data_IF_470465602528
#
_entry.id   IF_470465602528
#
_cell.length_a   1.000
_cell.length_b   1.000
_cell.length_c   1.000
_cell.angle_alpha   90.00
_cell.angle_beta   90.00
_cell.angle_gamma   90.00
#
_symmetry.space_group_name_H-M   'P 1'
#
loop_
_entity.id
_entity.type
_entity.pdbx_description
1 polymer ?
#
# COMPACT_ATOMS: atom_id res chain seq x y z
N UNK A 1 -15.72 19.92 -22.39
CA UNK A 1 -15.00 20.39 -22.23
C UNK A 1 -14.45 19.12 -21.11
N UNK A 2 -13.64 18.19 -22.08
CA UNK A 2 -12.87 16.91 -22.17
C UNK A 2 -11.67 16.90 -22.43
N UNK A 3 -11.02 17.61 -22.86
CA UNK A 3 -9.62 17.21 -23.74
C UNK A 3 -8.79 17.46 -22.37
N UNK A 4 -8.75 18.54 -21.90
CA UNK A 4 -7.56 18.59 -20.37
C UNK A 4 -7.54 17.58 -19.44
N UNK A 5 -8.53 16.22 -19.38
CA UNK A 5 -8.42 14.90 -18.32
C UNK A 5 -7.31 14.08 -18.99
N UNK A 6 -6.83 13.79 -20.11
CA UNK A 6 -6.45 12.75 -20.74
C UNK A 6 -4.70 13.11 -21.20
N UNK A 7 -4.58 14.30 -21.28
CA UNK A 7 -3.62 15.17 -21.75
C UNK A 7 -2.16 15.23 -20.19
N UNK A 8 -3.04 15.29 -18.81
CA UNK A 8 -2.57 15.17 -17.88
C UNK A 8 -2.28 13.69 -17.23
N UNK A 9 -3.51 12.86 -17.54
CA UNK A 9 -2.90 11.44 -17.36
C UNK A 9 -2.24 10.51 -18.40
N UNK A 10 -2.16 10.89 -19.72
CA UNK A 10 -1.03 10.49 -20.57
C UNK A 10 0.50 10.93 -19.86
N UNK A 11 0.81 12.44 -19.88
CA UNK A 11 2.04 13.03 -19.11
C UNK A 11 2.62 12.04 -17.85
N UNK A 12 1.56 11.64 -17.21
CA UNK A 12 1.73 10.92 -16.01
C UNK A 12 2.16 9.44 -16.06
N UNK A 13 1.39 8.64 -17.41
CA UNK A 13 1.40 7.06 -17.83
C UNK A 13 3.15 7.58 -18.32
N UNK A 14 3.66 8.14 -19.26
CA UNK A 14 5.09 8.68 -19.78
C UNK A 14 6.19 8.68 -18.85
N UNK A 15 5.68 9.57 -17.51
CA UNK A 15 6.36 9.13 -16.63
C UNK A 15 6.64 8.54 -15.88
N UNK A 16 5.44 7.48 -15.89
CA UNK A 16 5.92 5.98 -14.79
C UNK A 16 6.62 5.09 -16.12
N UNK A 17 6.20 4.86 -17.07
CA UNK A 17 6.82 4.24 -18.45
C UNK A 17 8.60 4.65 -18.42
N UNK A 18 9.29 6.05 -18.40
CA UNK A 18 10.25 6.27 -18.78
C UNK A 18 11.04 5.64 -17.38
N UNK A 19 10.38 5.92 -15.78
CA UNK A 19 10.98 5.47 -14.59
C UNK A 19 11.24 3.96 -14.65
N UNK A 20 10.13 3.41 -15.21
CA UNK A 20 10.38 1.63 -15.27
C UNK A 20 10.85 1.07 -16.02
N UNK A 21 11.14 1.93 -17.39
CA UNK A 21 12.32 1.06 -18.22
C UNK A 21 13.36 1.51 -18.21
N UNK A 22 13.73 2.48 -16.94
CA UNK A 22 14.90 2.78 -17.01
C UNK A 22 15.50 2.33 -15.79
N UNK A 23 14.53 1.07 -15.15
CA UNK A 23 14.23 0.15 -13.78
C UNK A 23 14.18 -1.00 -14.04
N UNK A 24 14.82 -2.01 -14.82
CA UNK A 24 14.58 -3.31 -14.95
C UNK A 24 13.80 -4.41 -14.18
N UNK A 25 14.89 -4.09 -12.89
CA UNK A 25 14.39 -5.07 -11.48
C UNK A 25 13.44 -4.57 -11.06
N UNK A 26 12.91 -2.84 -11.16
CA UNK A 26 11.70 -2.63 -9.89
C UNK A 26 10.05 -3.25 -11.18
N UNK A 27 10.80 -2.82 -12.17
CA UNK A 27 9.38 -4.03 -13.35
C UNK A 27 9.18 -5.66 -13.19
N UNK A 28 10.44 -6.34 -13.13
CA UNK A 28 10.27 -7.33 -12.86
C UNK A 28 9.48 -7.77 -10.85
N UNK A 29 10.28 -6.82 -10.50
CA UNK A 29 9.96 -7.05 -8.73
C UNK A 29 8.42 -6.36 -9.02
N UNK A 30 7.58 -5.42 -9.31
CA UNK A 30 6.43 -5.57 -9.28
C UNK A 30 5.19 -6.84 -9.89
N UNK A 31 5.85 -7.31 -11.71
CA UNK A 31 5.55 -7.91 -11.79
C UNK A 31 5.17 -9.48 -11.24
N UNK A 32 6.36 -9.80 -10.49
CA UNK A 32 6.18 -10.93 -9.68
C UNK A 32 5.42 -10.96 -8.38
N UNK A 33 5.16 -9.52 -7.60
CA UNK A 33 3.87 -9.07 -6.32
C UNK A 33 2.82 -9.36 -7.22
N UNK A 34 2.35 -8.52 -8.57
CA UNK A 34 0.92 -8.28 -8.97
C UNK A 34 0.78 -9.83 -9.23
N UNK A 35 1.41 -11.06 -9.36
CA UNK A 35 1.25 -12.24 -10.09
C UNK A 35 1.16 -13.38 -8.90
N UNK A 36 1.87 -12.90 -7.66
CA UNK A 36 1.51 -13.61 -6.29
C UNK A 36 2.39 -14.52 -6.32
N UNK A 37 3.82 -13.95 -6.68
CA UNK A 37 4.86 -15.24 -6.91
C UNK A 37 6.38 -15.10 -6.12
N UNK A 38 6.36 -13.21 -5.60
CA UNK A 38 7.07 -12.90 -4.70
C UNK A 38 6.57 -13.20 -3.25
N UNK A 39 7.29 -13.30 -2.55
CA UNK A 39 7.15 -13.19 -1.21
C UNK A 39 6.72 -12.38 -0.47
N UNK A 40 6.82 -11.31 -0.64
CA UNK A 40 5.74 -10.19 -0.24
C UNK A 40 4.65 -10.10 -1.01
N UNK A 41 3.61 -10.14 -0.66
CA UNK A 41 2.18 -10.00 -0.82
C UNK A 41 1.61 -8.54 -1.05
N UNK A 42 0.84 -8.12 -1.79
CA UNK A 42 -0.17 -6.43 -1.97
C UNK A 42 -0.45 -6.48 -0.44
N UNK A 43 -1.01 -7.11 -0.26
CA UNK A 43 -1.50 -7.36 1.34
C UNK A 43 -0.60 -6.93 2.65
N UNK A 44 0.35 -7.36 2.77
CA UNK A 44 0.95 -6.96 3.31
C UNK A 44 2.20 -6.03 3.15
N UNK A 45 2.27 -5.41 2.11
CA UNK A 45 3.01 -3.71 1.91
C UNK A 45 1.81 -2.89 2.64
N UNK A 46 0.29 -3.18 1.54
CA UNK A 46 -0.54 -2.33 1.80
C UNK A 46 -0.72 -2.51 3.92
N UNK A 47 -0.57 -3.36 4.39
CA UNK A 47 -0.55 -3.26 5.87
C UNK A 47 0.91 -2.65 6.66
N UNK A 48 1.88 -2.93 6.10
CA UNK A 48 3.02 -2.18 6.18
C UNK A 48 3.10 -0.97 6.20
N UNK A 49 2.41 0.02 5.56
CA UNK A 49 2.28 1.80 5.18
C UNK A 49 0.92 2.15 5.75
N UNK A 50 0.10 1.62 5.74
CA UNK A 50 -1.47 2.40 6.23
C UNK A 50 -1.62 1.62 7.86
N UNK A 51 -0.53 0.40 8.57
CA UNK A 51 -1.25 0.43 9.72
C UNK A 51 0.14 0.09 10.76
N UNK A 52 1.07 -0.71 10.54
CA UNK A 52 2.30 -1.04 11.03
C UNK A 52 3.23 -0.01 10.92
N UNK A 53 3.06 0.92 10.14
CA UNK A 53 4.52 1.88 9.85
C UNK A 53 3.32 3.22 10.99
N UNK A 54 2.38 3.32 11.05
CA UNK A 54 1.88 4.06 12.24
C UNK A 54 1.86 4.07 13.76
N UNK A 55 1.69 2.36 13.91
CA UNK A 55 1.93 1.97 15.33
C UNK A 55 3.15 1.81 16.20
N UNK A 56 4.37 1.49 14.76
CA UNK A 56 5.72 1.26 15.19
C UNK A 56 6.60 2.46 15.31
N UNK A 57 6.16 3.51 14.27
CA UNK A 57 6.60 4.54 14.52
C UNK A 57 8.26 4.77 13.56
N UNK A 58 7.94 3.84 12.15
CA UNK A 58 8.63 3.45 11.32
C UNK A 58 9.75 4.37 10.63
N UNK A 59 11.05 5.12 11.06
CA UNK A 59 11.93 5.71 10.43
C UNK A 59 13.35 4.99 10.23
N UNK A 60 13.54 5.48 9.12
CA UNK A 60 15.26 4.64 8.65
C UNK A 60 15.56 6.01 7.78
N UNK A 61 16.62 5.51 7.67
CA UNK A 61 17.52 6.62 6.47
C UNK A 61 18.19 5.97 5.42
N UNK A 62 18.39 6.10 3.74
CA UNK A 62 18.50 6.10 2.90
C UNK A 62 19.73 6.65 2.55
N UNK A 63 20.67 6.38 2.28
CA UNK A 63 22.17 6.88 1.37
C UNK A 63 21.75 7.06 0.09
N UNK A 64 21.76 7.90 -0.61
CA UNK A 64 21.50 8.40 -2.21
C UNK A 64 22.58 7.51 -2.71
N UNK A 65 23.64 7.38 -2.51
CA UNK A 65 24.79 6.23 -3.41
C UNK A 65 24.18 4.82 -3.33
N UNK A 66 24.71 4.44 -2.04
CA UNK A 66 24.08 2.62 -1.70
C UNK A 66 22.83 2.15 -2.13
N UNK A 67 22.29 3.36 -2.05
CA UNK A 67 20.29 2.93 -2.00
C UNK A 67 20.07 1.90 -0.75
N UNK A 68 20.89 1.76 0.08
CA UNK A 68 20.65 0.76 1.45
C UNK A 68 19.96 1.84 2.42
N UNK A 69 19.10 0.94 3.60
CA UNK A 69 18.68 1.36 4.69
C UNK A 69 18.96 1.01 6.20
N UNK A 70 19.47 2.19 6.79
CA UNK A 70 19.95 2.44 7.55
C UNK A 70 19.01 2.67 8.97
N UNK A 71 19.04 2.01 9.82
CA UNK A 71 17.92 2.38 11.46
C UNK A 71 18.50 3.22 12.17
N UNK A 72 19.85 4.08 11.76
CA UNK A 72 20.33 5.27 12.26
C UNK A 72 21.08 6.10 11.19
N UNK A 73 21.54 7.08 11.71
CA UNK A 73 22.34 7.80 10.81
C UNK A 73 23.81 7.12 11.17
N UNK A 74 24.13 7.06 9.83
CA UNK A 74 25.69 6.61 10.08
C UNK A 74 26.94 7.61 10.72
N UNK A 75 27.73 6.91 11.30
CA UNK A 75 28.61 8.58 11.76
C UNK A 75 29.75 8.52 11.23
N UNK A 76 29.90 7.99 10.24
CA UNK A 76 30.86 8.10 9.19
C UNK A 76 30.05 8.94 7.74
N UNK A 77 29.17 9.84 8.23
CA UNK A 77 28.41 10.44 6.81
C UNK A 77 29.11 11.42 6.23
N UNK A 78 30.37 12.05 6.50
CA UNK A 78 30.41 13.42 6.25
C UNK A 78 31.01 13.70 5.20
N UNK A 79 30.77 12.52 3.80
CA UNK A 79 30.41 13.13 2.82
C UNK A 79 29.31 12.69 2.19
N UNK A 80 28.51 11.08 2.53
CA UNK A 80 27.79 11.00 1.96
C UNK A 80 26.06 11.52 1.92
N UNK A 81 25.37 11.68 1.38
CA UNK A 81 23.90 12.26 1.42
C UNK A 81 22.69 11.25 2.05
N UNK A 82 22.60 11.24 3.02
CA UNK A 82 21.35 10.81 3.91
C UNK A 82 20.43 11.45 3.66
N UNK A 83 19.07 10.42 3.49
CA UNK A 83 17.62 10.86 3.26
C UNK A 83 16.68 10.51 4.28
N UNK A 84 16.47 11.23 5.06
CA UNK A 84 15.60 10.41 6.29
C UNK A 84 14.06 9.98 5.89
N UNK A 85 13.53 9.03 6.26
CA UNK A 85 12.05 8.82 6.07
C UNK A 85 11.73 8.22 6.74
N UNK A 86 10.33 8.64 6.98
CA UNK A 86 9.28 8.64 7.95
C UNK A 86 7.89 7.80 7.82
N UNK A 87 8.15 6.97 7.34
CA UNK A 87 7.22 5.73 6.48
C UNK A 87 5.82 6.49 6.38
N UNK A 88 5.17 6.38 7.66
CA UNK A 88 3.61 6.43 7.81
C UNK A 88 3.44 7.98 7.54
N UNK A 89 4.43 8.61 7.63
CA UNK A 89 3.80 10.44 7.25
C UNK A 89 4.41 10.28 5.63
N UNK A 90 5.40 9.82 4.64
CA UNK A 90 5.38 9.87 3.41
C UNK A 90 4.12 9.59 2.82
N UNK A 91 3.80 7.96 3.38
CA UNK A 91 2.73 7.71 2.22
C UNK A 91 1.53 8.70 2.91
N UNK A 92 1.20 9.37 3.63
CA UNK A 92 0.48 10.15 4.23
C UNK A 92 0.09 11.70 3.43
N UNK A 93 1.66 11.71 2.80
CA UNK A 93 1.74 13.06 1.93
C UNK A 93 1.44 12.37 0.13
N UNK A 94 1.92 11.49 0.14
CA UNK A 94 1.42 10.61 -1.22
C UNK A 94 0.48 10.78 -1.17
N UNK A 95 -0.52 10.13 -0.65
CA UNK A 95 -2.22 10.01 -0.23
C UNK A 95 -3.06 11.19 -0.72
N UNK A 96 -1.95 12.48 -0.19
CA UNK A 96 -2.71 13.85 -0.64
C UNK A 96 -2.29 14.54 -2.01
N UNK A 97 -1.12 14.34 -2.33
CA UNK A 97 -0.52 14.90 -3.85
C UNK A 97 -1.22 14.05 -4.65
N UNK A 98 -1.30 13.10 -4.89
CA UNK A 98 -1.94 11.92 -5.96
C UNK A 98 -3.90 11.99 -6.13
N UNK A 99 -4.27 12.40 -4.81
CA UNK A 99 -5.30 12.30 -4.32
C UNK A 99 -6.13 10.57 -4.56
N UNK A 100 -5.69 10.19 -3.91
CA UNK A 100 -5.85 8.54 -3.14
C UNK A 100 -5.79 7.57 -4.07
N UNK A 101 -7.16 8.09 -5.28
CA UNK A 101 -7.39 7.23 -6.64
C UNK A 101 -5.77 6.89 -7.40
N UNK A 102 -5.14 8.15 -7.47
CA UNK A 102 -3.95 8.03 -8.30
C UNK A 102 -3.14 7.08 -7.36
N UNK A 103 -2.81 6.65 -6.16
CA UNK A 103 -2.24 6.46 -5.62
C UNK A 103 -2.69 4.98 -4.20
N UNK A 104 -2.77 3.92 -4.90
CA UNK A 104 -3.56 2.80 -4.08
C UNK A 104 -2.60 1.14 -4.57
N UNK A 105 -2.26 0.62 -3.46
CA UNK A 105 -1.42 -0.64 -3.61
C UNK A 105 -2.08 -1.74 -4.46
N UNK A 106 -3.70 -1.24 -4.30
CA UNK A 106 -4.28 -2.66 -5.20
C UNK A 106 -4.67 -1.72 -6.82
N UNK A 107 -4.70 -3.32 -7.62
CA UNK A 107 -5.82 -2.88 -9.10
C UNK A 107 -7.35 -2.00 -9.00
N UNK A 108 -7.40 -1.13 -8.25
CA UNK A 108 -8.57 -0.26 -8.09
C UNK A 108 -9.03 0.73 -8.97
N UNK A 109 -9.67 0.38 -9.35
CA UNK A 109 -10.31 1.40 -10.92
C UNK A 109 -10.09 1.38 -11.91
N UNK A 110 -9.84 2.37 -13.13
CA UNK A 110 -9.38 2.15 -14.36
C UNK A 110 -8.18 1.69 -14.60
N UNK A 111 -8.35 0.29 -15.55
CA UNK A 111 -7.34 -0.59 -15.69
C UNK A 111 -6.51 -0.56 -16.74
N UNK A 112 -5.09 -0.44 -17.22
CA UNK A 112 -4.55 -0.56 -17.75
C UNK A 112 -3.50 -1.39 -18.70
N UNK A 113 -3.24 -2.10 -19.94
CA UNK A 113 -2.17 -2.89 -20.25
C UNK A 113 -0.88 -1.69 -19.74
N UNK A 114 0.08 -2.47 -19.27
CA UNK A 114 1.34 -2.33 -18.98
C UNK A 114 2.23 -3.38 -19.30
N UNK A 115 3.10 -2.74 -20.40
CA UNK A 115 4.26 -3.34 -20.90
C UNK A 115 5.35 -4.20 -19.81
N UNK A 116 5.71 -4.90 -19.45
CA UNK A 116 6.53 -5.45 -18.54
C UNK A 116 7.93 -5.45 -19.76
N UNK A 117 7.98 -6.79 -20.91
CA UNK A 117 8.89 -6.65 -21.61
C UNK A 117 7.90 -7.04 -23.54
N UNK A 118 8.98 -7.24 -24.24
CA UNK A 118 8.45 -7.31 -25.75
C UNK A 118 7.04 -7.83 -25.62
N UNK A 119 7.50 -9.48 -24.86
CA UNK A 119 6.16 -10.42 -25.43
C UNK A 119 5.57 -10.80 -23.88
N UNK A 120 5.42 -10.15 -22.74
CA UNK A 120 4.74 -10.14 -21.62
C UNK A 120 4.39 -8.66 -21.21
N UNK A 121 2.68 -8.58 -20.93
CA UNK A 121 2.61 -7.35 -20.52
C UNK A 121 1.35 -7.59 -18.97
N UNK A 122 1.28 -6.92 -18.36
CA UNK A 122 0.77 -6.83 -16.88
C UNK A 122 -0.88 -5.99 -17.49
N UNK A 123 -2.12 -7.06 -16.31
CA UNK A 123 -2.69 -5.41 -16.14
C UNK A 123 -2.55 -4.70 -14.77
N UNK A 124 -2.58 -3.68 -14.50
CA UNK A 124 -2.28 -2.79 -13.67
C UNK A 124 -3.14 -1.49 -13.67
N UNK A 125 -2.49 -0.50 -12.91
CA UNK A 125 -3.60 0.49 -12.40
C UNK A 125 -2.95 1.65 -12.69
N UNK A 126 -3.01 3.13 -13.13
CA UNK A 126 -1.89 4.39 -12.98
C UNK A 126 -1.56 4.57 -11.28
N UNK A 127 -2.50 3.83 -10.45
CA UNK A 127 -2.90 3.98 -8.79
C UNK A 127 -1.84 2.94 -8.37
N UNK A 128 -1.88 2.17 -8.67
CA UNK A 128 -0.38 1.09 -8.32
C UNK A 128 0.45 0.93 -8.74
N UNK A 129 0.88 1.61 -10.32
CA UNK A 129 2.19 1.87 -10.75
C UNK A 129 2.48 3.04 -9.77
N UNK A 130 2.00 4.44 -9.44
CA UNK A 130 2.86 5.46 -8.72
C UNK A 130 3.00 4.96 -7.27
N UNK A 131 2.02 4.12 -6.71
CA UNK A 131 2.22 3.18 -4.91
C UNK A 131 3.66 2.32 -5.51
N UNK A 132 3.84 1.46 -6.28
CA UNK A 132 5.22 1.20 -6.11
C UNK A 132 6.35 1.78 -6.57
N UNK A 133 6.09 2.91 -7.49
CA UNK A 133 7.25 3.76 -7.74
C UNK A 133 7.81 4.53 -6.81
N UNK A 134 6.73 4.75 -5.64
CA UNK A 134 6.78 5.52 -4.54
C UNK A 134 7.65 4.33 -3.97
N UNK A 135 7.47 3.29 -3.39
CA UNK A 135 7.82 2.12 -2.63
C UNK A 135 8.71 1.53 -2.68
N UNK A 136 9.46 1.81 -4.12
CA UNK A 136 11.06 0.87 -4.73
C UNK A 136 11.84 2.34 -4.37
N UNK A 137 11.59 3.68 -4.23
CA UNK A 137 12.17 5.28 -3.99
C UNK A 137 12.09 5.13 -2.40
N UNK A 138 11.35 4.55 -1.83
CA UNK A 138 11.36 4.51 -0.31
C UNK A 138 12.24 3.47 -0.19
N UNK A 139 12.27 2.76 -0.42
CA UNK A 139 12.54 1.22 -0.54
C UNK A 139 12.33 0.46 0.64
N UNK A 140 10.67 0.81 0.88
CA UNK A 140 9.88 -0.16 1.04
C UNK A 140 9.92 -1.74 1.39
N UNK A 141 9.81 -1.86 -0.10
CA UNK A 141 10.21 -3.33 -0.43
C UNK A 141 11.53 -3.91 0.76
N UNK A 142 12.58 -3.52 -0.35
CA UNK A 142 13.54 -4.09 1.09
C UNK A 142 12.92 -4.03 2.75
N UNK A 143 12.43 -3.03 2.98
CA UNK A 143 12.46 -3.38 4.48
C UNK A 143 11.23 -4.26 4.52
N UNK A 144 9.93 -4.31 3.80
CA UNK A 144 9.18 -5.00 3.96
C UNK A 144 9.67 -7.25 3.58
N UNK A 145 10.62 -7.14 3.17
CA UNK A 145 11.72 -8.23 3.01
C UNK A 145 12.28 -8.69 4.71
N UNK A 146 13.17 -7.55 5.18
CA UNK A 146 13.98 -8.34 6.51
C UNK A 146 13.53 -7.85 7.43
N UNK A 147 11.70 -7.50 7.33
CA UNK A 147 11.25 -7.50 8.77
C UNK A 147 9.34 -8.17 8.58
N UNK A 148 9.17 -9.31 7.27
CA UNK A 148 8.22 -10.04 6.77
C UNK A 148 7.92 -10.59 7.77
N UNK A 149 8.25 -11.12 8.79
CA UNK A 149 8.15 -11.80 9.97
C UNK A 149 6.82 -11.36 10.98
N UNK A 150 7.76 -10.04 11.58
CA UNK A 150 7.59 -9.70 12.56
C UNK A 150 6.02 -8.44 12.08
N UNK A 151 6.02 -8.15 10.93
CA UNK A 151 4.70 -7.79 10.12
C UNK A 151 3.75 -8.56 10.27
N UNK A 152 3.91 -9.62 9.51
CA UNK A 152 2.37 -11.07 9.66
C UNK A 152 2.27 -11.03 10.53
N UNK A 153 3.26 -11.45 11.89
CA UNK A 153 2.52 -11.36 13.57
C UNK A 153 1.97 -10.11 13.92
N UNK A 154 1.80 -8.79 13.31
CA UNK A 154 1.36 -7.89 14.05
C UNK A 154 -0.17 -8.09 13.36
N UNK A 155 0.13 -8.27 11.82
CA UNK A 155 -1.47 -8.60 11.06
C UNK A 155 -2.73 -9.53 11.60
N UNK A 156 -1.83 -10.93 12.13
CA UNK A 156 -2.35 -12.43 12.57
C UNK A 156 -3.10 -11.53 13.84
N UNK A 157 -2.41 -10.86 15.00
CA UNK A 157 -2.56 -10.36 16.06
C UNK A 157 -4.04 -9.23 16.05
N UNK A 158 -3.70 -8.54 15.15
CA UNK A 158 -4.82 -7.82 14.73
C UNK A 158 -6.09 -8.52 14.40
N UNK A 159 -6.03 -9.02 13.54
CA UNK A 159 -6.95 -9.58 12.88
C UNK A 159 -7.46 -10.32 13.86
N UNK A 160 -7.18 -11.19 15.10
CA UNK A 160 -7.78 -11.57 16.01
C UNK A 160 -8.08 -11.18 17.44
N UNK A 161 -7.90 -9.77 16.97
CA UNK A 161 -8.25 -8.43 18.38
C UNK A 161 -9.91 -8.02 17.60
N UNK A 162 -9.58 -7.80 16.22
CA UNK A 162 -10.72 -7.78 15.83
C UNK A 162 -12.37 -8.34 15.94
N UNK A 163 -11.53 -9.67 15.90
CA UNK A 163 -12.78 -10.83 16.05
C UNK A 163 -13.56 -10.91 17.56
N UNK A 164 -12.51 -10.98 18.68
CA UNK A 164 -13.02 -10.62 20.05
C UNK A 164 -13.63 -9.65 20.18
N UNK A 165 -13.68 -8.09 19.69
CA UNK A 165 -14.04 -7.19 19.57
C UNK A 165 -15.78 -6.84 19.25
N UNK A 166 -15.68 -8.00 17.74
CA UNK A 166 -17.26 -8.09 17.26
C UNK A 166 -18.04 -9.17 18.12
N UNK A 167 -17.22 -10.20 19.08
CA UNK A 167 -18.26 -11.19 19.38
C UNK A 167 -18.79 -10.53 21.07
N UNK A 168 -17.69 -9.51 21.41
CA UNK A 168 -18.50 -8.77 22.93
C UNK A 168 -19.01 -7.79 22.52
N UNK A 169 -19.47 -7.18 21.07
CA UNK A 169 -19.98 -6.15 20.53
C UNK A 169 -21.43 -7.00 20.34
N UNK A 170 -21.44 -8.21 20.04
CA UNK A 170 -23.07 -8.83 19.45
C UNK A 170 -23.89 -9.46 20.85
N UNK A 171 -22.65 -9.72 22.18
CA UNK A 171 -23.35 -10.23 23.20
C UNK A 171 -23.74 -9.06 23.99
N UNK A 172 -23.62 -7.71 24.18
CA UNK A 172 -23.89 -6.70 24.43
C UNK A 172 -25.34 -5.58 23.91
N UNK A 173 -25.99 -6.46 22.75
CA UNK A 173 -26.68 -6.22 21.71
C UNK A 173 -27.71 -6.68 22.38
N UNK A 174 -28.80 -6.19 23.15
CA UNK A 174 -30.07 -7.11 23.43
C UNK A 174 -30.57 -8.06 22.56
N UNK A 175 -30.68 -8.94 22.52
CA UNK A 175 -31.48 -9.51 21.04
C UNK A 175 -32.81 -9.14 21.20
N UNK A 176 -33.16 -8.66 20.29
CA UNK A 176 -34.50 -8.17 20.10
C UNK A 176 -35.23 -9.43 19.78
N UNK A 177 -35.30 -9.94 20.99
CA UNK A 177 -36.75 -10.94 20.86
C UNK A 177 -38.25 -10.61 20.18
N UNK A 178 -37.79 -10.98 19.02
CA UNK A 178 -39.76 -10.68 18.50
C UNK A 178 -40.63 -11.24 19.12
N UNK A 179 -40.86 -10.31 20.27
CA UNK A 179 -42.00 -10.65 21.37
C UNK A 179 -43.02 -10.68 20.65
N UNK A 180 -43.75 -11.80 20.87
CA UNK A 180 -45.36 -12.15 20.46
C UNK A 180 -46.23 -11.31 20.85
N UNK A 181 -46.36 -9.72 20.22
CA UNK A 181 -47.37 -8.90 20.74
C UNK A 181 -48.34 -9.54 19.88
N UNK A 182 -49.68 -10.57 20.91
CA UNK A 182 -50.75 -10.43 20.04
C UNK A 182 -51.38 -9.35 19.77
N UNK A 183 -51.36 -9.37 18.49
CA UNK A 183 -52.02 -8.01 17.76
C UNK A 183 -53.87 -8.60 17.92
N UNK A 184 -54.23 -7.49 18.93
CA UNK A 184 -56.04 -7.64 18.92
C UNK A 184 -56.02 -6.88 17.85
N UNK A 185 -56.70 -7.30 17.04
CA UNK A 185 -57.16 -6.71 15.15
C UNK A 185 -58.44 -6.05 15.94
N UNK A 186 -59.14 -4.77 16.63
CA UNK A 186 -60.15 -4.71 16.59
C UNK A 186 -60.70 -4.06 15.69
N UNK A 187 -61.80 -4.39 15.20
CA UNK A 187 -62.83 -4.00 13.77
C UNK A 187 -63.97 -2.82 14.66
N UNK A 188 -63.80 -1.58 13.78
CA UNK A 188 -64.99 -1.00 14.10
C UNK A 188 -65.46 -1.12 12.82
#
# INVERSE_FOLDING_TARGET
MTENNNSSKELLLSSLNTFYNNNNIYKLTLKTIIDGKHELSLRMIDWLVTRYAKTNNIIYWINDIDQDIYDNLPENHNNEKYKKITLYLDYRAQLKSFKKFNFDAFRRHDRIIFKINEDEDIETTIGQLNFFKWAFNTKIITYALENQKKIYENMSKFSYKKQIKISNKNSLVPKQDIINTKCYVVFD
#
